data_IF_153960695402
#
_entry.id   IF_153960695402
#
_cell.length_a   1.000
_cell.length_b   1.000
_cell.length_c   1.000
_cell.angle_alpha   90.00
_cell.angle_beta   90.00
_cell.angle_gamma   90.00
#
_symmetry.space_group_name_H-M   'P 1'
#
loop_
_entity.id
_entity.type
_entity.pdbx_description
1 polymer ?
#
# COMPACT_ATOMS: atom_id res chain seq x y z
N UNK A 1 7.68 -13.17 -7.30
CA UNK A 1 8.23 -11.65 -7.78
C UNK A 1 7.07 -10.49 -7.70
N UNK A 2 6.78 -9.34 -7.15
CA UNK A 2 6.19 -8.60 -7.14
C UNK A 2 6.60 -7.93 -9.01
N UNK A 3 5.83 -7.58 -9.65
CA UNK A 3 5.98 -6.88 -11.22
C UNK A 3 5.08 -5.98 -11.20
N UNK A 4 5.43 -4.71 -10.54
CA UNK A 4 4.70 -3.16 -10.54
C UNK A 4 5.78 -2.21 -10.71
N UNK A 5 4.97 -0.99 -10.24
CA UNK A 5 5.79 0.15 -9.75
C UNK A 5 6.48 0.05 -8.28
N UNK A 6 7.42 0.49 -8.29
CA UNK A 6 7.96 0.25 -7.27
C UNK A 6 7.79 1.36 -5.79
N UNK A 7 8.36 1.49 -4.84
CA UNK A 7 7.34 2.49 -3.89
C UNK A 7 8.19 4.02 -4.30
N UNK A 8 9.27 4.10 -4.98
CA UNK A 8 9.27 5.76 -5.71
C UNK A 8 8.87 6.35 -6.63
N UNK A 9 7.89 5.22 -7.19
CA UNK A 9 7.15 5.69 -8.47
C UNK A 9 5.97 5.96 -7.89
N UNK A 10 5.31 5.28 -6.96
CA UNK A 10 3.92 5.28 -6.22
C UNK A 10 4.20 6.67 -5.33
N UNK A 11 5.05 7.12 -4.57
CA UNK A 11 5.39 7.69 -3.87
C UNK A 11 4.62 9.35 -4.50
N UNK A 12 5.25 9.80 -5.97
CA UNK A 12 4.80 10.78 -6.44
C UNK A 12 3.52 10.32 -7.29
N UNK A 13 2.71 9.03 -7.16
CA UNK A 13 1.46 9.38 -7.74
C UNK A 13 0.22 9.00 -6.51
N UNK A 14 -0.54 10.04 -6.92
CA UNK A 14 -2.29 9.92 -5.96
C UNK A 14 -2.12 8.01 -5.95
N UNK A 15 -3.00 8.07 -4.32
CA UNK A 15 -3.50 6.34 -3.92
C UNK A 15 -4.20 6.04 -4.63
N UNK A 16 -5.23 6.94 -5.36
CA UNK A 16 -6.54 6.39 -5.64
C UNK A 16 -6.03 6.11 -7.33
N UNK A 17 -5.17 6.26 -7.59
CA UNK A 17 -4.42 5.58 -9.18
C UNK A 17 -3.48 3.94 -8.62
N UNK A 18 -3.56 4.00 -7.86
CA UNK A 18 -2.80 2.64 -7.11
C UNK A 18 -3.82 1.75 -8.37
N UNK A 19 -3.09 0.74 -8.09
CA UNK A 19 -4.02 -0.77 -8.84
C UNK A 19 -3.62 -1.65 -7.54
N UNK A 20 -4.92 -2.54 -7.96
CA UNK A 20 -5.45 -3.36 -6.59
C UNK A 20 -4.38 -4.54 -6.37
N UNK A 21 -3.23 -4.64 -6.99
CA UNK A 21 -2.30 -5.82 -6.82
C UNK A 21 -1.04 -4.79 -6.03
N UNK A 22 -0.91 -3.41 -6.53
CA UNK A 22 0.45 -2.31 -6.01
C UNK A 22 -0.74 -2.50 -4.58
N UNK A 23 -1.64 -2.23 -4.16
CA UNK A 23 -2.23 -2.17 -2.49
C UNK A 23 -1.96 -2.96 -2.03
N UNK A 24 -2.29 -4.17 -2.74
CA UNK A 24 -2.47 -5.35 -2.26
C UNK A 24 -0.60 -6.18 -1.21
N UNK A 25 0.47 -5.83 -2.58
CA UNK A 25 1.66 -6.05 -2.17
C UNK A 25 1.87 -5.09 -1.36
N UNK A 26 1.91 -3.78 -1.13
CA UNK A 26 2.57 -2.89 -0.28
C UNK A 26 1.69 -3.45 0.93
N UNK A 27 0.33 -3.24 0.84
CA UNK A 27 -0.13 -4.11 2.45
C UNK A 27 0.33 -4.89 3.02
N UNK A 28 0.76 -5.82 2.50
CA UNK A 28 0.69 -6.76 2.90
C UNK A 28 2.51 -6.48 3.67
N UNK A 29 3.27 -6.00 2.39
CA UNK A 29 4.82 -6.07 3.01
C UNK A 29 5.12 -4.97 3.73
N UNK A 30 4.24 -4.19 4.46
CA UNK A 30 4.36 -3.04 5.62
C UNK A 30 3.72 -3.45 6.65
N UNK A 31 2.39 -4.28 6.39
CA UNK A 31 1.92 -5.20 7.68
C UNK A 31 3.04 -5.87 8.55
N UNK A 32 3.67 -7.05 7.63
CA UNK A 32 4.73 -7.41 8.49
C UNK A 32 5.62 -6.98 8.96
N UNK A 33 6.43 -5.63 8.44
CA UNK A 33 7.04 -4.69 9.22
C UNK A 33 6.68 -3.88 10.36
N UNK A 34 5.42 -3.54 10.38
CA UNK A 34 4.86 -2.40 10.69
C UNK A 34 5.57 -1.99 12.32
N UNK A 35 5.74 -2.62 13.24
CA UNK A 35 6.72 -2.60 14.10
C UNK A 35 8.16 -1.52 14.22
N UNK A 36 8.31 -1.73 13.25
CA UNK A 36 9.92 -1.40 13.07
C UNK A 36 9.45 -0.45 11.55
N UNK A 37 8.67 0.25 11.33
CA UNK A 37 8.12 1.79 10.50
C UNK A 37 8.27 2.84 11.49
N UNK A 38 8.74 3.47 11.05
CA UNK A 38 8.95 5.12 11.54
C UNK A 38 7.80 5.74 11.40
N UNK A 39 7.11 7.12 11.27
CA UNK A 39 6.35 7.83 11.49
C UNK A 39 5.94 7.85 10.07
N UNK A 40 6.61 8.23 8.77
CA UNK A 40 6.33 8.57 7.82
C UNK A 40 5.96 7.16 7.17
N UNK A 41 6.82 6.20 7.22
CA UNK A 41 6.21 4.53 7.10
C UNK A 41 4.96 4.41 7.19
N UNK A 42 4.55 4.47 8.88
CA UNK A 42 3.35 4.34 9.47
C UNK A 42 2.29 5.08 8.87
N UNK A 43 2.53 6.07 8.30
CA UNK A 43 1.49 7.26 7.72
C UNK A 43 1.14 6.85 6.02
N UNK A 44 2.33 6.74 5.12
CA UNK A 44 2.08 6.07 4.31
C UNK A 44 1.04 4.37 4.38
N UNK A 45 1.18 3.90 5.14
CA UNK A 45 0.78 2.65 5.49
C UNK A 45 -1.16 2.32 5.84
N UNK A 46 -1.17 3.89 6.84
CA UNK A 46 -2.55 4.52 7.02
C UNK A 46 -3.09 4.39 5.54
N UNK A 47 -2.81 5.20 4.57
CA UNK A 47 -3.24 6.01 3.19
C UNK A 47 -3.88 4.60 2.95
N UNK A 48 -2.71 3.62 2.38
CA UNK A 48 -2.96 2.39 2.07
C UNK A 48 -3.96 1.56 2.31
N UNK A 49 -4.48 1.68 4.08
CA UNK A 49 -4.86 0.91 4.51
C UNK A 49 -6.66 1.60 4.17
N UNK A 50 -6.75 2.91 4.01
CA UNK A 50 -7.79 4.15 3.81
C UNK A 50 -8.60 3.73 2.33
N UNK A 51 -7.32 3.75 1.60
CA UNK A 51 -7.42 3.76 -0.22
C UNK A 51 -8.04 1.77 -0.15
N UNK A 52 -7.42 1.10 0.23
CA UNK A 52 -8.19 0.03 0.54
C UNK A 52 -9.79 -0.29 0.75
N UNK A 53 -9.84 0.32 2.20
CA UNK A 53 -11.24 0.38 2.68
C UNK A 53 -12.12 0.90 1.75
N UNK A 54 -12.03 2.64 1.37
CA UNK A 54 -12.55 3.21 0.36
C UNK A 54 -12.93 2.02 -0.87
N UNK A 55 -12.48 1.82 -1.53
CA UNK A 55 -12.32 0.57 -2.55
C UNK A 55 -13.29 -0.73 -2.22
N UNK A 56 -13.40 -1.05 -0.81
CA UNK A 56 -14.43 -1.88 -0.19
C UNK A 56 -13.49 -3.47 0.08
N UNK A 57 -12.31 -2.93 0.16
CA UNK A 57 -11.29 -4.07 1.01
C UNK A 57 -10.29 -4.81 -0.31
N UNK A 58 -9.64 -5.87 -0.10
CA UNK A 58 -9.12 -6.55 -0.92
C UNK A 58 -9.86 -7.78 -0.78
N UNK A 59 -10.50 -7.92 -1.91
CA UNK A 59 -11.01 -9.34 -2.35
C UNK A 59 -9.94 -10.16 -1.94
N UNK A 60 -9.72 -10.98 -1.41
CA UNK A 60 -9.00 -12.48 -1.18
C UNK A 60 -9.49 -13.21 -2.85
N UNK A 61 -8.51 -13.22 -3.67
CA UNK A 61 -8.71 -13.99 -4.92
C UNK A 61 -8.59 -15.80 -4.20
#
# INVERSE_FOLDING_TARGET
>A
MYVGRDMTELSMTPRNQWKKDELAHFHHSLQQIMPYLNVEGQTIYKEIVKEIEARGGLQRQ
#
